data_IF_677793309646
#
_entry.id   IF_677793309646
#
_cell.length_a   1.000
_cell.length_b   1.000
_cell.length_c   1.000
_cell.angle_alpha   90.00
_cell.angle_beta   90.00
_cell.angle_gamma   90.00
#
_symmetry.space_group_name_H-M   'P 1'
#
loop_
_entity.id
_entity.type
_entity.pdbx_description
1 polymer ?
#
# COMPACT_ATOMS: atom_id res chain seq x y z
N UNK A 1 -27.98 38.62 14.11
CA UNK A 1 -27.05 38.04 12.36
C UNK A 1 -27.77 37.02 11.64
N UNK A 2 -28.45 37.44 10.07
CA UNK A 2 -28.40 36.55 9.31
C UNK A 2 -27.75 35.95 9.27
N UNK A 3 -28.04 34.56 9.24
CA UNK A 3 -26.81 33.09 8.92
C UNK A 3 -27.00 33.35 7.50
N UNK A 4 -25.54 33.59 7.06
CA UNK A 4 -25.36 33.62 5.81
C UNK A 4 -25.69 32.40 4.85
N UNK A 5 -26.56 32.16 4.35
CA UNK A 5 -27.03 30.42 3.56
C UNK A 5 -25.35 30.41 2.87
N UNK A 6 -24.79 29.95 3.05
CA UNK A 6 -23.85 28.70 2.29
C UNK A 6 -24.76 28.29 1.05
N UNK A 7 -24.53 29.18 0.12
CA UNK A 7 -24.70 28.43 -1.76
C UNK A 7 -24.24 27.05 -2.05
N UNK A 8 -25.07 25.83 -2.23
CA UNK A 8 -24.43 24.84 -2.55
C UNK A 8 -23.46 24.53 -3.46
N UNK A 9 -22.36 24.63 -3.21
CA UNK A 9 -21.48 23.80 -4.39
C UNK A 9 -22.42 23.45 -5.43
N UNK A 10 -22.23 23.78 -6.90
CA UNK A 10 -22.73 23.52 -7.70
C UNK A 10 -21.72 22.01 -8.21
N UNK A 11 -22.05 20.81 -9.34
CA UNK A 11 -21.74 19.66 -9.30
C UNK A 11 -20.04 20.04 -10.25
N UNK A 12 -20.37 21.10 -10.60
CA UNK A 12 -19.43 21.95 -12.15
C UNK A 12 -18.22 22.59 -11.22
N UNK A 13 -18.58 22.94 -10.33
CA UNK A 13 -17.63 23.85 -9.23
C UNK A 13 -16.82 22.54 -8.22
N UNK A 14 -17.54 21.76 -7.97
CA UNK A 14 -16.99 20.43 -7.38
C UNK A 14 -15.81 19.96 -8.63
N UNK A 15 -16.23 19.47 -9.65
CA UNK A 15 -15.59 18.84 -10.45
C UNK A 15 -14.27 19.49 -11.09
N UNK A 16 -14.32 21.01 -11.09
CA UNK A 16 -12.83 22.25 -11.68
C UNK A 16 -12.19 22.23 -10.12
N UNK A 17 -12.72 21.68 -9.07
CA UNK A 17 -11.74 21.49 -7.83
C UNK A 17 -11.02 21.05 -7.91
N UNK A 18 -11.87 19.18 -7.87
CA UNK A 18 -11.09 18.14 -7.78
C UNK A 18 -9.82 17.32 -9.18
N UNK A 19 -9.95 18.51 -10.37
CA UNK A 19 -9.67 18.55 -11.50
C UNK A 19 -8.24 19.21 -11.59
N UNK A 20 -8.06 20.29 -10.84
CA UNK A 20 -7.26 20.90 -10.53
C UNK A 20 -6.41 20.53 -9.42
N UNK A 21 -7.21 19.37 -7.89
CA UNK A 21 -6.28 19.10 -7.12
C UNK A 21 -5.80 17.81 -7.51
N UNK A 22 -6.25 17.27 -8.53
CA UNK A 22 -5.69 15.80 -9.27
C UNK A 22 -4.19 16.47 -9.91
N UNK A 23 -4.82 17.46 -11.27
CA UNK A 23 -3.49 18.39 -11.76
C UNK A 23 -2.44 18.43 -10.64
N UNK A 24 -2.72 19.17 -10.08
CA UNK A 24 -1.44 20.01 -8.69
C UNK A 24 -1.12 18.54 -7.87
N UNK A 25 -1.51 17.13 -8.06
CA UNK A 25 -0.85 16.28 -7.17
C UNK A 25 -0.16 15.30 -8.55
N UNK A 26 0.09 15.27 -9.44
CA UNK A 26 0.88 15.07 -10.69
C UNK A 26 2.19 15.47 -10.62
N UNK A 27 2.36 16.73 -10.30
CA UNK A 27 3.74 17.36 -10.89
C UNK A 27 4.29 17.13 -9.18
N UNK A 28 3.76 16.95 -7.93
CA UNK A 28 4.33 16.21 -7.07
C UNK A 28 4.96 14.75 -7.15
N UNK A 29 3.97 14.10 -8.08
CA UNK A 29 4.59 12.23 -8.18
C UNK A 29 5.85 12.04 -9.57
N UNK A 30 5.76 13.47 -9.79
CA UNK A 30 6.87 12.83 -11.11
C UNK A 30 8.27 12.40 -10.65
N UNK A 31 8.89 12.91 -9.94
CA UNK A 31 9.75 12.02 -8.90
C UNK A 31 10.08 10.50 -8.66
N UNK A 32 9.01 10.19 -7.67
CA UNK A 32 8.09 8.93 -7.44
C UNK A 32 7.48 8.05 -8.20
N UNK A 33 7.46 8.60 -9.07
CA UNK A 33 6.61 7.85 -10.77
C UNK A 33 8.10 7.28 -11.61
N UNK A 34 9.35 7.86 -11.49
CA UNK A 34 9.89 7.41 -12.51
C UNK A 34 11.11 6.39 -11.63
N UNK A 35 11.22 6.94 -9.96
CA UNK A 35 11.71 5.69 -9.58
C UNK A 35 10.83 4.27 -9.31
N UNK A 36 9.62 4.58 -9.51
CA UNK A 36 8.85 3.46 -9.39
C UNK A 36 8.94 2.45 -10.72
N UNK A 37 8.68 3.35 -11.82
CA UNK A 37 8.64 2.80 -12.92
C UNK A 37 9.89 2.12 -13.23
N UNK A 38 11.29 2.46 -12.54
CA UNK A 38 12.80 2.03 -12.66
C UNK A 38 12.65 0.50 -11.63
N UNK A 39 11.86 0.79 -10.22
CA UNK A 39 12.02 -0.38 -9.63
C UNK A 39 11.63 -1.80 -10.17
N UNK A 40 10.27 -1.25 -10.76
CA UNK A 40 9.56 -2.14 -11.88
C UNK A 40 10.51 -2.70 -12.89
N UNK A 41 10.70 -2.32 -13.64
CA UNK A 41 12.19 -2.97 -14.55
C UNK A 41 13.11 -3.38 -13.90
N UNK A 42 13.94 -3.50 -13.05
CA UNK A 42 14.57 -3.92 -12.44
C UNK A 42 13.89 -5.22 -11.52
N UNK A 43 13.14 -5.26 -11.55
CA UNK A 43 12.13 -6.64 -10.84
C UNK A 43 11.98 -7.25 -11.41
N UNK A 44 11.18 -6.80 -12.62
CA UNK A 44 10.98 -7.85 -13.95
C UNK A 44 12.08 -8.53 -14.95
N UNK A 45 13.51 -8.03 -14.76
CA UNK A 45 14.53 -8.16 -15.09
C UNK A 45 14.41 -7.69 -16.36
N UNK A 46 13.97 -6.40 -16.30
CA UNK A 46 13.77 -5.82 -17.96
C UNK A 46 15.38 -5.21 -18.88
N UNK A 47 15.86 -5.47 -19.78
CA UNK A 47 16.62 -4.53 -20.73
C UNK A 47 16.96 -3.45 -20.27
N UNK A 48 18.09 -2.72 -20.11
CA UNK A 48 18.32 -1.78 -19.81
C UNK A 48 18.61 -0.49 -21.23
N UNK A 49 18.15 -0.75 -22.25
CA UNK A 49 18.72 0.10 -23.53
C UNK A 49 19.71 0.67 -23.57
N UNK A 50 20.58 0.14 -22.96
CA UNK A 50 22.10 0.53 -23.64
C UNK A 50 23.03 -0.37 -23.94
N UNK A 51 22.11 -1.77 -24.08
CA UNK A 51 23.31 -2.78 -24.37
C UNK A 51 23.95 -2.70 -25.78
N UNK A 52 24.99 -3.50 -26.05
CA UNK A 52 26.34 -3.15 -26.73
C UNK A 52 26.30 -4.60 -27.57
N UNK A 53 25.73 -4.50 -28.91
CA UNK A 53 25.87 -5.64 -29.54
C UNK A 53 27.51 -6.59 -29.38
N UNK A 54 27.75 -7.67 -29.65
CA UNK A 54 28.72 -8.73 -29.38
C UNK A 54 28.99 -8.95 -27.91
N UNK A 55 28.44 -8.13 -26.56
CA UNK A 55 28.65 -8.01 -25.73
C UNK A 55 27.49 -9.02 -24.39
N UNK A 56 27.39 -9.34 -23.88
CA UNK A 56 26.48 -10.11 -22.66
C UNK A 56 25.26 -9.42 -22.85
N UNK A 57 23.95 -9.86 -22.40
CA UNK A 57 23.07 -9.39 -22.56
C UNK A 57 22.41 -10.44 -21.17
N UNK A 58 23.28 -10.54 -20.43
CA UNK A 58 22.46 -11.30 -19.47
C UNK A 58 21.96 -10.34 -18.03
N UNK A 59 20.85 -10.09 -18.16
CA UNK A 59 20.55 -9.07 -17.27
C UNK A 59 20.16 -9.95 -15.59
N UNK A 60 20.58 -9.37 -14.70
CA UNK A 60 20.57 -9.81 -13.16
C UNK A 60 19.07 -9.50 -12.68
N UNK A 61 18.61 -11.30 -12.15
CA UNK A 61 17.08 -11.07 -11.24
C UNK A 61 17.45 -10.30 -9.60
N UNK A 62 18.88 -10.27 -9.81
CA UNK A 62 19.18 -10.04 -8.02
C UNK A 62 17.82 -9.09 -7.27
N UNK A 63 17.28 -8.11 -7.69
CA UNK A 63 16.12 -7.05 -7.15
C UNK A 63 14.86 -7.97 -6.30
N UNK A 64 14.51 -8.97 -7.88
CA UNK A 64 13.46 -9.93 -7.62
C UNK A 64 13.69 -10.72 -6.74
N UNK A 65 14.57 -11.37 -7.08
CA UNK A 65 15.16 -12.43 -5.95
C UNK A 65 15.38 -12.08 -4.41
N UNK A 66 15.73 -11.00 -3.88
CA UNK A 66 15.98 -10.56 -2.69
C UNK A 66 14.35 -10.01 -2.07
N UNK A 67 14.12 -9.27 -3.02
CA UNK A 67 12.17 -8.94 -2.82
C UNK A 67 11.67 -10.75 -2.72
N UNK A 68 11.44 -11.44 -3.48
CA UNK A 68 10.51 -12.47 -3.19
C UNK A 68 11.32 -13.61 -2.21
N UNK A 69 12.34 -13.60 -1.40
CA UNK A 69 12.95 -14.28 -0.53
C UNK A 69 12.86 -13.58 0.89
N UNK A 70 12.52 -12.45 0.49
CA UNK A 70 12.34 -11.27 1.97
C UNK A 70 10.33 -11.45 2.34
N UNK A 71 10.15 -11.84 0.99
CA UNK A 71 8.69 -11.99 1.21
C UNK A 71 8.01 -12.74 2.50
N UNK A 72 8.38 -14.08 2.05
CA UNK A 72 7.66 -15.30 3.08
C UNK A 72 8.55 -15.28 4.49
N UNK A 73 9.25 -14.21 4.88
CA UNK A 73 9.84 -13.63 6.26
C UNK A 73 8.96 -12.87 6.83
N UNK A 74 8.41 -11.81 5.92
CA UNK A 74 7.29 -10.63 6.56
C UNK A 74 6.10 -11.42 6.48
N UNK A 75 5.47 -12.39 5.35
CA UNK A 75 4.49 -12.85 6.00
C UNK A 75 4.68 -14.22 7.06
N UNK A 76 5.60 -14.12 7.25
CA UNK A 76 4.93 -15.38 8.86
C UNK A 76 5.57 -14.46 9.94
N UNK A 77 6.22 -13.09 10.34
CA UNK A 77 6.18 -12.38 11.13
C UNK A 77 4.36 -11.76 11.51
N UNK A 78 3.95 -11.33 10.45
CA UNK A 78 2.82 -10.25 10.17
C UNK A 78 1.73 -11.20 9.71
N UNK A 79 1.41 -12.60 9.30
CA UNK A 79 0.32 -13.28 8.91
C UNK A 79 0.33 -14.69 9.44
N UNK A 80 1.29 -15.29 10.53
CA UNK A 80 1.30 -16.17 11.37
C UNK A 80 0.59 -16.17 12.36
N UNK A 81 -0.02 -15.09 12.91
CA UNK A 81 -0.50 -14.74 14.47
C UNK A 81 -1.68 -15.08 14.10
N UNK A 82 -2.75 -15.79 15.34
CA UNK A 82 -3.77 -15.97 15.56
C UNK A 82 -4.83 -14.55 15.39
N UNK A 83 -4.27 -13.30 15.82
CA UNK A 83 -4.94 -12.13 16.12
C UNK A 83 -3.63 -10.97 15.16
N UNK A 84 -4.44 -10.36 14.38
CA UNK A 84 -3.33 -9.19 14.01
C UNK A 84 -3.44 -8.45 14.97
N UNK A 85 -4.30 -8.21 15.58
CA UNK A 85 -3.84 -6.95 16.74
C UNK A 85 -4.80 -7.37 18.11
N UNK A 86 -4.24 -6.71 19.13
CA UNK A 86 -5.01 -6.80 20.32
C UNK A 86 -5.07 -5.36 20.70
N UNK A 87 -6.52 -5.51 21.09
CA UNK A 87 -7.02 -4.22 22.50
C UNK A 87 -7.16 -4.39 23.61
N UNK A 88 -5.91 -3.74 24.24
CA UNK A 88 -5.78 -3.75 25.71
C UNK A 88 -6.63 -2.70 26.40
N UNK A 89 -7.45 -2.93 27.92
CA UNK A 89 -8.16 -3.10 28.64
C UNK A 89 -7.71 -1.94 29.50
N UNK A 90 -8.15 -0.77 29.76
CA UNK A 90 -7.91 0.55 31.00
C UNK A 90 -8.27 -0.17 32.26
N UNK A 91 -9.28 -0.55 32.08
CA UNK A 91 -9.98 -1.07 33.22
C UNK A 91 -10.64 -2.38 33.10
N UNK A 92 -10.78 -2.71 34.25
CA UNK A 92 -11.75 -4.42 34.75
C UNK A 92 -12.90 -4.89 33.66
N UNK A 93 -13.59 -3.59 33.80
CA UNK A 93 -15.02 -3.66 33.12
C UNK A 93 -14.84 -3.81 31.98
N UNK A 94 -13.57 -3.54 31.07
CA UNK A 94 -13.69 -2.87 29.69
C UNK A 94 -12.65 -4.58 28.95
N UNK A 95 -12.84 -5.59 30.00
CA UNK A 95 -11.69 -6.35 29.89
C UNK A 95 -12.67 -7.40 28.40
N UNK A 96 -14.03 -7.56 28.53
CA UNK A 96 -14.74 -8.30 27.55
C UNK A 96 -14.87 -7.68 26.48
N UNK A 97 -15.11 -6.15 26.47
CA UNK A 97 -15.20 -5.60 25.29
C UNK A 97 -14.28 -5.69 24.45
N UNK A 98 -13.33 -5.39 24.95
CA UNK A 98 -11.87 -5.36 24.67
C UNK A 98 -11.54 -6.67 23.50
N UNK A 99 -11.60 -8.06 24.53
CA UNK A 99 -11.59 -8.90 23.54
C UNK A 99 -12.72 -9.37 22.77
N UNK A 100 -14.16 -9.08 22.73
CA UNK A 100 -14.85 -8.97 21.45
C UNK A 100 -14.59 -8.06 20.29
N UNK A 101 -14.01 -6.98 20.68
CA UNK A 101 -13.55 -6.02 19.53
C UNK A 101 -12.42 -6.82 18.89
N UNK A 102 -11.09 -7.36 19.59
CA UNK A 102 -9.96 -7.95 18.73
C UNK A 102 -10.84 -8.93 17.91
N UNK A 103 -11.76 -10.23 18.58
CA UNK A 103 -12.10 -11.04 17.83
C UNK A 103 -13.20 -10.29 16.81
N UNK A 104 -13.99 -9.43 16.88
CA UNK A 104 -14.78 -8.92 15.96
C UNK A 104 -13.68 -8.08 14.61
N UNK A 105 -12.49 -7.43 15.27
CA UNK A 105 -11.44 -6.82 14.36
C UNK A 105 -10.87 -8.35 13.01
N UNK A 106 -10.23 -9.27 13.88
CA UNK A 106 -9.76 -10.48 13.75
C UNK A 106 -10.80 -11.10 12.42
N UNK A 107 -11.95 -11.34 12.61
CA UNK A 107 -12.85 -12.15 11.85
C UNK A 107 -12.93 -10.99 10.75
N UNK A 108 -13.27 -9.66 11.02
CA UNK A 108 -13.50 -8.87 9.68
C UNK A 108 -12.47 -8.24 8.73
N UNK A 109 -11.24 -8.98 9.20
CA UNK A 109 -9.55 -8.98 8.52
C UNK A 109 -9.50 -9.99 7.92
N UNK A 110 -9.84 -11.22 8.34
CA UNK A 110 -9.32 -12.41 8.15
C UNK A 110 -10.69 -13.18 7.22
N UNK A 111 -11.91 -13.05 7.64
CA UNK A 111 -13.06 -13.73 7.36
C UNK A 111 -13.58 -13.05 6.34
N UNK A 112 -13.96 -11.80 6.52
CA UNK A 112 -14.60 -10.98 5.31
C UNK A 112 -13.84 -10.48 4.40
N UNK A 113 -12.84 -10.37 4.68
CA UNK A 113 -11.59 -9.67 3.99
C UNK A 113 -10.62 -11.28 3.59
N UNK A 114 -9.58 -10.84 2.59
CA UNK A 114 -8.90 -11.63 2.29
C UNK A 114 -7.71 -10.81 2.72
N UNK A 115 -7.43 -10.84 4.05
CA UNK A 115 -6.47 -10.04 4.88
C UNK A 115 -5.41 -10.65 4.64
N UNK A 116 -5.13 -11.95 4.37
CA UNK A 116 -3.73 -12.72 3.89
C UNK A 116 -3.09 -12.14 2.84
N UNK A 117 -3.78 -12.10 1.66
CA UNK A 117 -3.62 -11.48 0.76
C UNK A 117 -3.47 -9.87 0.54
N UNK A 118 -4.18 -9.22 1.39
CA UNK A 118 -4.01 -7.74 1.42
C UNK A 118 -2.79 -7.40 2.34
N UNK A 119 -1.98 -8.31 3.40
CA UNK A 119 -0.81 -8.18 3.89
C UNK A 119 0.09 -8.74 2.59
N UNK A 120 0.14 -9.60 1.77
CA UNK A 120 0.71 -9.74 0.95
C UNK A 120 1.38 -8.57 -0.23
N UNK A 121 -0.13 -8.34 -0.92
CA UNK A 121 0.40 -7.05 -1.84
C UNK A 121 0.67 -5.76 -1.18
N UNK A 122 0.05 -5.33 -0.07
CA UNK A 122 1.02 -4.17 0.75
C UNK A 122 2.50 -4.02 1.28
N UNK A 123 3.07 -5.48 1.60
CA UNK A 123 4.42 -5.60 1.88
C UNK A 123 4.85 -5.85 0.59
N UNK A 124 4.25 -6.61 -0.16
CA UNK A 124 5.66 -6.39 -1.84
C UNK A 124 5.56 -4.69 -2.42
N UNK A 125 4.18 -4.33 -1.88
CA UNK A 125 4.04 -2.82 -2.65
C UNK A 125 5.30 -1.90 -1.83
N UNK A 126 5.46 -2.33 -0.87
CA UNK A 126 6.02 -1.46 0.17
C UNK A 126 7.88 -1.74 -0.26
N UNK A 127 8.05 -2.63 -0.62
CA UNK A 127 9.14 -3.37 -1.02
C UNK A 127 9.87 -2.82 -2.33
N UNK A 128 8.51 -2.55 -3.18
CA UNK A 128 8.75 -2.30 -4.47
C UNK A 128 9.14 -0.77 -5.06
N UNK A 129 7.83 -0.47 -4.12
CA UNK A 129 6.91 1.11 -4.63
C UNK A 129 7.65 2.55 -3.63
N UNK A 130 8.18 1.65 -2.67
CA UNK A 130 8.68 2.74 -1.51
C UNK A 130 7.39 3.14 -0.71
N UNK A 131 6.53 2.97 -0.85
CA UNK A 131 5.29 3.49 -0.04
C UNK A 131 4.06 2.21 0.04
N UNK A 132 3.90 2.28 1.22
CA UNK A 132 2.89 1.23 2.23
C UNK A 132 1.65 2.10 1.69
#
# INVERSE_FOLDING_TARGET
MPKRKKEKMTDEQLLSIIEREVEQSNSYSSELSEQRRKAMEYYNSEPFGNEIDGRSSVISSDVMDTIEWTMPMLMRIFGSGDEIGKFEPQDEKDVKMAEQATDYCNYVFFRQNDGFKLLYDVMKDALLSKTG
#
